data_IF_407310239887
#
_entry.id   IF_407310239887
#
_cell.length_a   1.000
_cell.length_b   1.000
_cell.length_c   1.000
_cell.angle_alpha   90.00
_cell.angle_beta   90.00
_cell.angle_gamma   90.00
#
_symmetry.space_group_name_H-M   'P 1'
#
loop_
_entity.id
_entity.type
_entity.pdbx_description
1 polymer ?
#
# COMPACT_ATOMS: atom_id res chain seq x y z
N UNK A 1 49.06 -42.37 -76.54
CA UNK A 1 50.28 -41.18 -76.70
C UNK A 1 49.01 -40.08 -76.29
N UNK A 2 50.14 -39.06 -75.14
CA UNK A 2 50.05 -37.36 -74.89
C UNK A 2 48.75 -36.82 -75.17
N UNK A 3 48.18 -36.08 -74.53
CA UNK A 3 48.41 -35.14 -73.28
C UNK A 3 47.60 -34.08 -72.32
N UNK A 4 47.73 -33.93 -71.56
CA UNK A 4 47.38 -32.54 -70.57
C UNK A 4 46.11 -31.97 -70.62
N UNK A 5 46.12 -31.30 -68.87
CA UNK A 5 45.02 -31.18 -68.25
C UNK A 5 44.38 -29.62 -68.56
N UNK A 6 43.18 -29.22 -68.04
CA UNK A 6 43.34 -27.36 -66.75
C UNK A 6 42.22 -27.78 -66.08
N UNK A 7 41.95 -27.42 -65.04
CA UNK A 7 41.17 -27.15 -64.45
C UNK A 7 40.18 -26.14 -64.13
N UNK A 8 38.86 -25.97 -63.59
CA UNK A 8 38.24 -24.93 -62.94
C UNK A 8 37.37 -25.28 -62.14
N UNK A 9 37.28 -24.78 -60.55
CA UNK A 9 36.68 -24.58 -59.04
C UNK A 9 35.26 -24.26 -59.67
N UNK A 10 34.30 -24.47 -58.59
CA UNK A 10 33.02 -24.17 -58.92
C UNK A 10 32.32 -25.46 -57.41
N UNK A 11 32.20 -25.04 -56.38
CA UNK A 11 31.40 -25.45 -55.28
C UNK A 11 30.30 -24.56 -55.01
N UNK A 12 28.88 -25.50 -55.71
CA UNK A 12 27.66 -25.21 -54.53
C UNK A 12 26.58 -26.19 -53.84
N UNK A 13 26.90 -25.75 -52.91
CA UNK A 13 25.99 -25.69 -51.30
C UNK A 13 24.56 -26.65 -51.85
N UNK A 14 23.95 -27.59 -51.42
CA UNK A 14 22.85 -27.90 -51.59
C UNK A 14 21.93 -26.77 -50.42
N UNK A 15 20.50 -26.86 -50.14
CA UNK A 15 19.90 -26.11 -49.60
C UNK A 15 18.53 -27.15 -49.54
N UNK A 16 18.88 -28.04 -48.33
CA UNK A 16 17.68 -28.45 -47.69
C UNK A 16 16.96 -27.73 -46.95
N UNK A 17 15.55 -28.13 -47.62
CA UNK A 17 14.25 -27.21 -47.20
C UNK A 17 13.64 -27.57 -45.91
N UNK A 18 14.26 -27.27 -44.50
CA UNK A 18 13.46 -27.68 -43.34
C UNK A 18 12.51 -26.52 -43.23
N UNK A 19 10.90 -27.46 -43.65
CA UNK A 19 10.35 -26.72 -43.06
C UNK A 19 10.04 -26.58 -41.40
N UNK A 20 10.17 -25.29 -40.61
CA UNK A 20 10.59 -25.19 -39.03
C UNK A 20 9.08 -25.54 -38.82
N UNK A 21 8.98 -26.35 -37.77
CA UNK A 21 7.83 -26.26 -37.18
C UNK A 21 7.40 -24.27 -36.14
N UNK A 22 6.31 -24.37 -36.61
CA UNK A 22 6.19 -22.79 -36.09
C UNK A 22 5.50 -23.30 -34.47
N UNK A 23 6.63 -22.81 -33.47
CA UNK A 23 5.82 -22.87 -32.02
C UNK A 23 5.20 -22.11 -31.63
N UNK A 24 3.98 -22.25 -31.82
CA UNK A 24 3.19 -21.19 -31.51
C UNK A 24 3.21 -20.40 -29.92
N UNK A 25 3.49 -19.62 -29.88
CA UNK A 25 3.44 -19.05 -28.56
C UNK A 25 2.75 -18.35 -27.75
N UNK A 26 1.70 -18.85 -26.94
CA UNK A 26 0.51 -18.36 -26.27
C UNK A 26 0.90 -17.17 -25.42
N UNK A 27 -0.35 -16.10 -25.32
CA UNK A 27 -0.12 -14.36 -24.81
C UNK A 27 -1.04 -14.54 -23.71
N UNK A 28 -0.81 -14.29 -22.88
CA UNK A 28 -2.16 -14.76 -21.75
C UNK A 28 -2.59 -12.92 -21.37
N UNK A 29 -3.10 -12.50 -21.11
CA UNK A 29 -3.74 -11.45 -20.78
C UNK A 29 -4.77 -11.53 -19.46
N UNK A 30 -4.48 -10.47 -18.42
CA UNK A 30 -4.79 -10.69 -17.15
C UNK A 30 -5.76 -9.14 -17.22
N UNK A 31 -7.09 -8.98 -17.21
CA UNK A 31 -7.80 -7.94 -15.82
C UNK A 31 -8.26 -7.61 -15.00
N UNK A 32 -8.07 -6.54 -14.16
CA UNK A 32 -8.53 -6.23 -12.74
C UNK A 32 -9.43 -5.67 -12.66
N UNK A 33 -10.34 -5.61 -11.75
CA UNK A 33 -11.36 -4.77 -11.23
C UNK A 33 -10.83 -3.87 -10.43
N UNK A 34 -11.59 -2.69 -10.23
CA UNK A 34 -11.28 -1.20 -8.95
C UNK A 34 -10.17 -1.22 -7.87
N UNK A 35 -10.41 -2.68 -7.28
CA UNK A 35 -10.07 -2.98 -6.04
C UNK A 35 -8.83 -4.04 -6.34
N UNK A 36 -8.17 -4.13 -7.73
CA UNK A 36 -7.30 -5.13 -7.78
C UNK A 36 -7.54 -6.19 -7.93
N UNK A 37 -8.47 -6.78 -7.64
CA UNK A 37 -8.78 -8.50 -7.98
C UNK A 37 -8.81 -8.62 -9.68
N UNK A 38 -8.50 -9.91 -9.89
CA UNK A 38 -8.31 -10.61 -11.47
C UNK A 38 -9.90 -10.87 -11.95
N UNK A 39 -9.97 -10.32 -12.73
CA UNK A 39 -11.60 -10.96 -13.14
C UNK A 39 -12.37 -11.25 -14.43
N UNK A 40 -10.77 -11.32 -14.90
CA UNK A 40 -10.58 -12.02 -16.84
C UNK A 40 -9.24 -12.22 -16.94
N UNK A 41 -9.22 -13.87 -17.57
CA UNK A 41 -7.83 -13.95 -18.37
C UNK A 41 -8.23 -14.69 -19.40
N UNK A 42 -7.63 -13.95 -20.62
CA UNK A 42 -7.59 -14.25 -21.97
C UNK A 42 -6.27 -15.10 -22.76
N UNK A 43 -6.32 -15.97 -23.49
CA UNK A 43 -4.93 -16.54 -23.70
C UNK A 43 -5.07 -16.40 -25.37
N UNK A 44 -4.60 -15.84 -25.78
CA UNK A 44 -3.98 -15.98 -27.59
C UNK A 44 -3.39 -16.81 -28.05
N UNK A 45 -3.57 -16.98 -29.31
CA UNK A 45 -1.90 -18.02 -29.43
C UNK A 45 -2.25 -19.38 -29.00
N UNK A 46 -1.03 -19.87 -29.80
CA UNK A 46 -0.23 -21.43 -29.88
C UNK A 46 -1.43 -22.31 -29.08
N UNK A 47 -1.75 -23.19 -28.80
CA UNK A 47 -2.65 -24.63 -28.75
C UNK A 47 -3.70 -24.55 -27.12
N UNK A 48 -3.89 -23.23 -26.60
CA UNK A 48 -5.21 -22.77 -25.87
C UNK A 48 -5.54 -21.85 -26.22
N UNK A 49 -5.02 -21.43 -27.81
CA UNK A 49 -5.81 -19.59 -28.31
C UNK A 49 -7.44 -20.44 -28.19
N UNK A 50 -8.09 -18.96 -27.39
CA UNK A 50 -9.44 -18.79 -27.11
C UNK A 50 -9.84 -19.56 -25.58
N UNK A 51 -8.71 -19.78 -25.35
CA UNK A 51 -9.28 -19.92 -23.31
C UNK A 51 -9.77 -19.07 -22.98
N UNK A 52 -10.78 -18.39 -21.93
CA UNK A 52 -10.68 -17.58 -21.26
C UNK A 52 -11.68 -17.77 -19.98
N UNK A 53 -11.43 -17.27 -18.93
CA UNK A 53 -11.50 -17.81 -17.30
C UNK A 53 -12.15 -16.02 -16.80
N UNK A 54 -13.61 -16.33 -16.67
CA UNK A 54 -14.03 -15.10 -15.76
C UNK A 54 -14.00 -15.37 -14.56
N UNK A 55 -14.36 -14.25 -13.63
CA UNK A 55 -14.18 -14.66 -12.51
C UNK A 55 -15.25 -13.28 -11.47
N UNK A 56 -16.22 -13.04 -10.33
CA UNK A 56 -16.67 -12.79 -10.18
C UNK A 56 -16.49 -12.76 -8.28
N UNK A 57 -17.13 -11.28 -8.03
CA UNK A 57 -16.85 -11.67 -6.79
C UNK A 57 -18.26 -10.62 -5.72
N UNK A 58 -18.66 -11.06 -4.54
CA UNK A 58 -19.70 -10.57 -3.86
C UNK A 58 -18.87 -9.20 -3.29
N UNK A 59 -19.63 -8.40 -2.45
CA UNK A 59 -19.39 -7.13 -1.80
C UNK A 59 -18.59 -7.53 -0.84
N UNK A 60 -19.05 -8.73 -0.09
CA UNK A 60 -17.54 -8.82 0.96
C UNK A 60 -16.16 -9.27 0.15
N UNK A 61 -15.83 -9.82 -0.82
CA UNK A 61 -14.39 -9.92 -1.20
C UNK A 61 -14.99 -11.24 -1.93
N UNK A 62 -15.90 -12.28 -1.39
CA UNK A 62 -16.17 -13.95 -1.94
C UNK A 62 -15.75 -14.16 -3.46
N UNK A 63 -15.49 -15.08 -4.24
CA UNK A 63 -15.43 -15.47 -5.11
C UNK A 63 -16.86 -15.83 -5.43
N UNK A 64 -17.80 -15.53 -6.15
CA UNK A 64 -19.17 -15.74 -6.27
C UNK A 64 -19.49 -16.65 -7.63
N UNK A 65 -18.27 -16.33 -8.26
CA UNK A 65 -17.94 -17.57 -9.65
C UNK A 65 -16.77 -17.50 -10.43
N UNK A 66 -17.30 -18.29 -10.93
CA UNK A 66 -16.10 -19.23 -12.02
C UNK A 66 -16.10 -20.09 -13.00
N UNK A 67 -15.84 -19.27 -14.40
CA UNK A 67 -16.40 -19.52 -15.86
C UNK A 67 -15.11 -19.70 -16.69
N UNK A 68 -14.93 -20.77 -16.84
CA UNK A 68 -13.82 -21.37 -18.52
C UNK A 68 -14.42 -21.52 -19.23
N UNK A 69 -14.08 -21.13 -20.34
CA UNK A 69 -14.98 -20.55 -21.59
C UNK A 69 -13.51 -21.34 -22.73
N UNK A 70 -13.85 -22.30 -23.67
CA UNK A 70 -12.67 -22.52 -24.87
C UNK A 70 -11.66 -23.50 -24.60
N UNK A 71 -10.82 -23.86 -25.55
CA UNK A 71 -9.39 -24.54 -26.04
C UNK A 71 -9.55 -26.11 -25.72
N UNK A 72 -9.60 -27.13 -26.83
CA UNK A 72 -9.47 -28.74 -26.48
C UNK A 72 -7.80 -29.29 -25.83
N UNK A 73 -7.78 -28.32 -24.78
CA UNK A 73 -6.52 -28.74 -24.07
C UNK A 73 -7.09 -28.87 -22.68
N UNK A 74 -6.63 -30.01 -21.58
CA UNK A 74 -7.06 -30.49 -20.28
C UNK A 74 -6.62 -28.38 -19.76
N UNK A 75 -7.95 -27.58 -19.71
CA UNK A 75 -8.31 -26.58 -18.93
C UNK A 75 -6.84 -26.18 -17.49
N UNK A 76 -5.66 -25.05 -17.94
CA UNK A 76 -4.65 -24.77 -17.04
C UNK A 76 -5.43 -24.98 -15.62
N UNK A 77 -4.43 -25.26 -14.32
CA UNK A 77 -5.52 -24.68 -13.18
C UNK A 77 -5.65 -23.79 -13.27
N UNK A 78 -6.81 -23.30 -12.11
CA UNK A 78 -7.35 -22.15 -11.98
C UNK A 78 -5.88 -21.54 -11.02
N UNK A 79 -5.90 -19.81 -11.64
CA UNK A 79 -4.75 -18.87 -10.89
C UNK A 79 -5.42 -19.22 -9.05
N UNK A 80 -4.21 -18.96 -8.05
CA UNK A 80 -4.47 -19.12 -6.98
C UNK A 80 -6.16 -17.36 -7.04
N UNK A 81 -6.31 -17.68 -5.88
CA UNK A 81 -7.54 -16.62 -5.42
C UNK A 81 -6.91 -15.32 -5.17
N UNK A 82 -6.82 -14.15 -5.58
CA UNK A 82 -5.71 -12.82 -5.08
C UNK A 82 -6.62 -13.07 -3.39
N UNK A 83 -5.12 -12.34 -2.79
CA UNK A 83 -5.47 -12.71 -1.42
C UNK A 83 -6.39 -11.50 -1.37
N UNK A 84 -7.25 -11.95 -0.39
CA UNK A 84 -8.17 -11.09 0.15
C UNK A 84 -7.68 -9.47 0.51
N UNK A 85 -8.68 -8.11 0.14
CA UNK A 85 -8.08 -7.02 0.70
C UNK A 85 -7.79 -6.83 2.01
N UNK A 86 -6.48 -5.97 2.27
CA UNK A 86 -6.13 -5.59 3.79
C UNK A 86 -7.26 -5.09 4.11
N UNK A 87 -7.53 -5.64 5.82
CA UNK A 87 -8.12 -4.88 6.97
C UNK A 87 -8.43 -3.22 6.60
N UNK A 88 -9.39 -2.64 6.77
CA UNK A 88 -9.58 -1.17 6.86
C UNK A 88 -8.52 -0.97 7.80
N UNK A 89 -8.06 0.40 7.89
CA UNK A 89 -7.61 1.44 8.70
C UNK A 89 -8.66 2.39 9.98
N UNK A 90 -8.73 1.88 10.69
CA UNK A 90 -9.29 2.66 11.62
C UNK A 90 -8.74 3.64 12.49
N UNK A 91 -9.14 5.07 12.55
CA UNK A 91 -8.13 5.59 13.00
C UNK A 91 -8.02 5.67 14.53
N UNK A 92 -6.96 6.10 15.60
CA UNK A 92 -6.51 6.08 16.30
C UNK A 92 -7.54 6.70 17.55
N UNK A 93 -7.58 6.11 18.73
CA UNK A 93 -8.67 7.11 19.63
C UNK A 93 -7.44 7.77 20.73
N UNK A 94 -7.60 8.91 20.65
CA UNK A 94 -6.75 9.43 21.43
C UNK A 94 -7.66 9.87 22.54
N UNK A 95 -7.29 9.97 23.84
CA UNK A 95 -8.03 10.50 25.09
C UNK A 95 -7.25 11.99 25.54
N UNK A 96 -8.21 12.41 25.99
CA UNK A 96 -8.05 13.88 26.52
C UNK A 96 -6.82 13.96 28.08
N UNK A 97 -5.84 14.70 27.97
CA UNK A 97 -4.99 15.03 28.64
C UNK A 97 -5.39 16.29 29.57
N UNK A 98 -4.31 16.66 30.93
CA UNK A 98 -4.55 17.20 31.68
C UNK A 98 -3.12 17.60 32.36
N UNK A 99 -2.89 19.06 32.46
CA UNK A 99 -1.36 18.96 33.21
C UNK A 99 -1.66 20.29 33.92
N UNK A 100 -0.44 20.44 34.35
CA UNK A 100 -0.21 22.02 35.22
C UNK A 100 0.98 22.40 35.21
N UNK A 101 0.90 24.08 35.26
CA UNK A 101 2.41 24.35 35.40
C UNK A 101 2.14 25.89 35.96
N UNK A 102 2.98 26.58 36.43
CA UNK A 102 3.19 28.37 36.53
C UNK A 102 3.00 29.33 35.66
N UNK A 103 2.78 30.55 35.74
CA UNK A 103 2.86 30.65 34.57
C UNK A 103 4.45 31.18 34.24
N UNK A 104 4.82 31.97 33.42
CA UNK A 104 5.90 32.37 32.34
C UNK A 104 6.79 30.70 32.85
N UNK A 105 6.47 29.78 32.42
CA UNK A 105 7.23 28.69 32.42
C UNK A 105 6.80 27.93 31.68
N UNK A 106 7.82 27.19 30.85
CA UNK A 106 7.57 26.41 30.15
C UNK A 106 7.65 24.65 30.72
N UNK A 107 6.56 23.35 29.91
CA UNK A 107 6.86 22.43 30.44
C UNK A 107 6.39 21.28 29.04
N UNK A 108 6.62 19.94 29.59
CA UNK A 108 6.52 19.16 28.31
C UNK A 108 5.87 18.16 28.83
N UNK A 109 4.87 17.80 27.74
CA UNK A 109 3.60 17.02 28.52
C UNK A 109 3.55 15.86 27.49
N UNK A 110 3.66 14.53 27.30
CA UNK A 110 3.68 13.10 26.86
C UNK A 110 1.71 13.26 26.43
N UNK A 111 1.27 13.09 25.41
CA UNK A 111 -0.28 13.47 25.45
C UNK A 111 -0.52 11.80 24.19
N UNK A 112 0.21 11.05 23.70
CA UNK A 112 0.14 10.16 23.33
C UNK A 112 0.56 9.02 24.43
N UNK A 113 0.53 8.98 25.67
CA UNK A 113 0.64 7.82 26.57
C UNK A 113 -0.59 6.93 26.72
N UNK A 114 -1.53 7.69 26.93
CA UNK A 114 -3.06 7.07 26.98
C UNK A 114 -3.85 6.43 25.94
N UNK A 115 -3.26 7.38 24.44
CA UNK A 115 -4.00 6.96 23.12
C UNK A 115 -4.02 5.28 22.54
N UNK A 116 -4.76 5.05 22.42
CA UNK A 116 -4.59 3.41 21.52
C UNK A 116 -4.89 3.29 20.37
N UNK A 117 -4.37 1.91 19.20
CA UNK A 117 -5.40 2.34 18.37
C UNK A 117 -6.21 0.99 18.23
N UNK A 118 -7.52 0.95 17.35
CA UNK A 118 -8.00 -0.20 17.67
C UNK A 118 -7.53 -1.42 16.79
N UNK A 119 -6.90 -1.03 15.79
CA UNK A 119 -6.16 -2.17 15.07
C UNK A 119 -4.62 -2.69 15.34
N UNK A 120 -4.40 -1.63 16.32
CA UNK A 120 -3.40 -2.12 16.53
C UNK A 120 -1.61 -1.44 15.78
N UNK A 121 -2.41 -0.38 15.19
CA UNK A 121 -1.04 0.40 14.26
C UNK A 121 -0.09 1.25 15.15
N UNK A 122 0.78 0.51 15.57
CA UNK A 122 2.07 1.44 16.09
C UNK A 122 2.99 1.88 15.44
N UNK A 123 4.02 2.58 15.48
CA UNK A 123 3.54 3.54 17.01
C UNK A 123 2.48 4.64 16.19
N UNK A 124 1.98 5.28 17.21
CA UNK A 124 1.26 6.70 16.85
C UNK A 124 2.23 7.95 16.76
N UNK A 125 2.27 8.55 16.36
CA UNK A 125 2.53 10.48 16.26
C UNK A 125 1.91 11.09 15.86
N UNK A 126 2.80 12.02 16.68
CA UNK A 126 1.95 13.78 16.65
C UNK A 126 2.45 14.04 15.40
N UNK A 127 0.80 14.51 14.79
CA UNK A 127 1.06 15.41 13.39
C UNK A 127 1.41 17.15 13.61
N UNK A 128 0.53 17.29 14.51
CA UNK A 128 0.31 19.30 14.93
C UNK A 128 -0.50 18.93 16.09
N UNK A 129 -0.02 20.31 16.62
CA UNK A 129 -0.64 20.86 17.62
C UNK A 129 -1.48 22.67 16.85
N UNK A 130 -2.33 22.93 17.90
CA UNK A 130 -2.91 24.27 17.90
C UNK A 130 -3.85 24.80 18.82
N UNK A 131 -3.14 26.18 19.19
CA UNK A 131 -3.32 26.92 20.46
C UNK A 131 -2.25 27.52 21.18
N UNK A 132 -2.26 29.02 21.25
CA UNK A 132 -1.06 29.77 21.94
C UNK A 132 -0.11 29.40 22.87
N UNK A 133 0.91 29.17 22.30
CA UNK A 133 1.82 28.73 23.35
C UNK A 133 2.30 27.02 23.13
N UNK A 134 1.67 26.38 22.52
CA UNK A 134 1.54 25.29 22.19
C UNK A 134 2.51 24.60 20.69
N UNK A 135 3.65 23.40 20.91
CA UNK A 135 4.58 23.11 20.26
C UNK A 135 4.59 21.59 20.16
N UNK A 136 4.55 21.26 18.72
CA UNK A 136 4.95 19.64 19.22
C UNK A 136 7.18 19.96 19.00
N UNK A 137 7.40 18.69 20.17
CA UNK A 137 8.76 18.82 20.36
C UNK A 137 9.26 16.93 20.03
N UNK A 138 8.29 16.31 20.11
CA UNK A 138 8.68 15.43 19.73
C UNK A 138 7.88 14.27 19.01
N UNK A 139 7.76 13.12 18.59
CA UNK A 139 6.47 12.23 17.95
C UNK A 139 5.01 12.18 19.28
N UNK A 140 5.50 12.20 20.32
CA UNK A 140 4.70 12.20 21.28
C UNK A 140 4.37 13.16 22.25
N UNK A 141 5.20 13.91 22.15
CA UNK A 141 5.69 15.28 23.16
C UNK A 141 5.16 16.49 22.72
N UNK A 142 4.25 17.56 23.39
CA UNK A 142 4.07 18.14 23.35
C UNK A 142 4.17 19.51 24.34
N UNK A 143 5.47 21.03 23.87
CA UNK A 143 5.57 21.77 24.97
C UNK A 143 4.71 22.87 25.01
N UNK A 144 4.47 23.26 26.39
CA UNK A 144 3.53 24.72 26.42
C UNK A 144 4.38 25.78 27.10
N UNK A 145 4.48 26.44 26.35
CA UNK A 145 5.13 27.96 27.25
C UNK A 145 4.29 28.66 27.53
N UNK A 146 3.52 28.98 28.90
CA UNK A 146 3.20 29.78 29.50
C UNK A 146 3.26 31.26 29.65
N UNK A 147 2.53 32.57 29.36
CA UNK A 147 2.48 34.12 29.19
C UNK A 147 2.39 34.26 30.93
N UNK A 148 2.27 35.32 31.22
CA UNK A 148 1.99 36.39 32.70
C UNK A 148 0.54 36.11 33.15
N UNK A 149 -0.35 35.23 31.97
CA UNK A 149 -1.77 34.80 32.30
C UNK A 149 -1.95 33.31 32.87
N UNK A 150 -2.75 33.46 34.29
CA UNK A 150 -3.23 32.90 34.96
C UNK A 150 -4.86 31.88 34.06
N UNK A 151 -5.47 30.15 34.57
CA UNK A 151 -6.23 29.98 33.96
C UNK A 151 -5.58 29.02 33.44
N UNK A 152 -6.90 28.14 33.09
CA UNK A 152 -6.46 27.37 32.03
C UNK A 152 -6.75 27.68 30.52
N UNK A 153 -5.87 26.56 29.81
CA UNK A 153 -4.99 26.99 28.24
C UNK A 153 -5.36 25.29 27.79
N UNK A 154 -6.07 25.62 26.42
CA UNK A 154 -6.24 23.90 25.90
C UNK A 154 -5.52 24.43 24.28
N UNK A 155 -4.81 23.13 23.69
CA UNK A 155 -4.28 22.86 23.04
C UNK A 155 -4.79 21.75 22.72
N UNK A 156 -5.01 21.88 20.96
CA UNK A 156 -5.65 21.00 20.11
C UNK A 156 -5.12 19.83 19.23
N UNK A 157 -4.51 18.85 19.62
CA UNK A 157 -3.60 18.15 18.91
C UNK A 157 -4.36 16.88 18.03
N UNK A 158 -3.69 16.60 16.78
CA UNK A 158 -3.35 15.78 15.80
C UNK A 158 -2.81 14.46 15.94
N UNK A 159 -2.76 13.05 15.81
CA UNK A 159 -2.29 12.04 16.31
C UNK A 159 -2.61 11.42 14.69
N UNK A 160 -1.63 10.22 14.29
CA UNK A 160 -1.63 9.65 13.18
C UNK A 160 -1.44 7.95 13.83
N UNK A 161 -1.71 6.89 13.25
CA UNK A 161 -1.20 5.64 13.29
C UNK A 161 -0.01 5.34 12.01
N UNK A 162 0.44 4.31 12.14
CA UNK A 162 1.92 3.57 11.19
C UNK A 162 1.12 3.64 10.04
N UNK A 163 0.12 3.53 9.75
CA UNK A 163 -0.84 3.55 8.27
C UNK A 163 -1.23 5.14 7.52
N UNK A 164 -0.99 5.69 9.06
CA UNK A 164 -1.58 7.10 7.97
C UNK A 164 -3.15 7.66 8.44
N UNK A 165 -3.58 7.06 9.28
CA UNK A 165 -5.15 7.68 9.67
C UNK A 165 -4.79 8.05 10.76
N UNK A 166 -5.80 9.70 11.04
CA UNK A 166 -5.36 10.49 11.79
C UNK A 166 -6.86 10.94 12.52
N UNK A 167 -6.40 10.96 14.00
CA UNK A 167 -7.56 11.74 15.21
C UNK A 167 -7.11 12.69 15.57
N UNK A 168 -8.03 13.55 16.51
CA UNK A 168 -7.81 14.73 17.35
C UNK A 168 -8.11 14.85 18.74
N UNK A 169 -7.79 15.16 19.80
CA UNK A 169 -8.01 15.36 21.23
C UNK A 169 -7.25 16.49 21.91
N UNK A 170 -7.53 16.85 23.00
CA UNK A 170 -7.47 18.43 23.72
C UNK A 170 -6.01 18.04 24.97
N UNK A 171 -4.87 19.06 24.62
CA UNK A 171 -4.02 18.79 26.22
C UNK A 171 -4.73 20.39 26.53
N UNK A 172 -5.36 20.07 28.24
CA UNK A 172 -5.85 21.05 28.84
C UNK A 172 -4.73 21.62 30.27
N UNK A 173 -3.88 22.39 30.29
CA UNK A 173 -3.07 23.05 31.19
C UNK A 173 -3.12 23.97 32.12
N UNK A 174 -3.66 23.38 33.24
CA UNK A 174 -3.62 24.78 34.16
C UNK A 174 -2.56 25.25 34.51
N UNK A 175 -2.62 26.86 34.00
CA UNK A 175 -1.73 28.01 34.58
C UNK A 175 -2.22 28.60 36.26
N UNK A 176 -1.24 28.10 36.93
CA UNK A 176 -1.43 28.54 38.07
C UNK A 176 -0.65 30.15 38.85
N UNK A 177 -0.70 30.83 39.43
CA UNK A 177 0.16 31.83 39.83
C UNK A 177 1.85 31.48 39.80
N UNK A 178 2.57 32.53 39.99
CA UNK A 178 4.18 32.33 40.06
C UNK A 178 4.57 33.43 39.65
N UNK A 179 6.05 33.68 39.88
CA UNK A 179 6.99 34.63 39.27
C UNK A 179 7.45 34.66 37.80
N UNK A 180 7.08 35.68 36.94
CA UNK A 180 7.97 35.83 35.89
C UNK A 180 9.51 36.39 36.08
N UNK A 181 10.30 35.87 35.97
CA UNK A 181 11.88 36.51 36.08
C UNK A 181 12.32 36.56 34.71
#
# INVERSE_FOLDING_TARGET
MKRKAAYLLGTSVSAFLLSGAAWGSDTVTYTYDALGRLVAVSTTGGVNNGLAVSTSYDPAGNRSNYTVTGASGSPPPPPPPPPPPPPGNNPPTPQADTGSQQKCTTSSYNVLANDTDPDGDYPLSLVSVTGAGFSVISSTTIQFTSTALTGNKVGTYTVQDARGATATSTLTVTVSGGMCQ
#
